data_IF_105076408419
#
_entry.id   IF_105076408419
#
_cell.length_a   1.000
_cell.length_b   1.000
_cell.length_c   1.000
_cell.angle_alpha   90.00
_cell.angle_beta   90.00
_cell.angle_gamma   90.00
#
_symmetry.space_group_name_H-M   'P 1'
#
loop_
_entity.id
_entity.type
_entity.pdbx_description
1 polymer ?
#
# COMPACT_ATOMS: atom_id res chain seq x y z
N UNK A 1 -25.83 -12.61 8.64
CA UNK A 1 -24.72 -11.93 9.45
C UNK A 1 -25.12 -11.28 10.67
N UNK A 2 -24.30 -10.73 11.64
CA UNK A 2 -24.52 -10.32 12.75
C UNK A 2 -24.50 -8.88 12.62
N UNK A 3 -25.33 -8.40 13.45
CA UNK A 3 -25.59 -6.69 12.97
C UNK A 3 -23.77 -6.16 13.20
N UNK A 4 -22.83 -6.39 13.83
CA UNK A 4 -22.21 -6.25 14.20
C UNK A 4 -20.81 -6.30 12.56
N UNK A 5 -21.21 -7.19 12.11
CA UNK A 5 -20.51 -7.45 10.67
C UNK A 5 -20.95 -6.73 9.84
N UNK A 6 -21.93 -5.93 9.37
CA UNK A 6 -22.43 -4.96 9.21
C UNK A 6 -21.60 -3.77 8.61
N UNK A 7 -21.26 -3.40 9.78
CA UNK A 7 -20.91 -2.33 10.12
C UNK A 7 -19.27 -2.11 9.81
N UNK A 8 -18.62 -3.25 9.84
CA UNK A 8 -17.08 -2.81 9.25
C UNK A 8 -16.96 -2.63 8.09
N UNK A 9 -15.40 -1.84 8.27
CA UNK A 9 -14.98 -1.52 6.90
C UNK A 9 -14.66 -2.57 6.19
N UNK A 10 -15.07 -2.87 4.77
CA UNK A 10 -14.74 -3.75 3.94
C UNK A 10 -13.15 -4.00 3.45
N UNK A 11 -12.28 -3.53 3.65
CA UNK A 11 -10.58 -3.59 4.07
C UNK A 11 -10.89 -5.07 4.81
N UNK A 12 -11.48 -4.68 6.58
CA UNK A 12 -11.41 -5.61 7.53
C UNK A 12 -12.26 -6.63 7.03
N UNK A 13 -13.49 -6.90 6.65
CA UNK A 13 -14.20 -7.41 6.25
C UNK A 13 -14.00 -8.39 5.49
N UNK A 14 -13.56 -8.22 4.04
CA UNK A 14 -13.09 -9.05 3.01
C UNK A 14 -11.10 -9.52 3.08
N UNK A 15 -10.75 -9.34 4.67
CA UNK A 15 -9.59 -9.77 4.63
C UNK A 15 -9.47 -11.00 5.06
N UNK A 16 -8.36 -11.71 4.42
CA UNK A 16 -8.49 -13.26 3.85
C UNK A 16 -8.31 -13.61 5.27
N UNK A 17 -9.12 -14.77 5.61
CA UNK A 17 -9.22 -15.59 6.66
C UNK A 17 -8.26 -17.16 6.74
N UNK A 18 -7.99 -17.40 5.21
CA UNK A 18 -7.09 -18.66 5.48
C UNK A 18 -6.06 -18.19 4.11
N UNK A 19 -5.11 -19.11 4.14
CA UNK A 19 -3.43 -18.70 3.24
C UNK A 19 -4.22 -19.16 2.19
N UNK A 20 -5.43 -19.74 1.28
CA UNK A 20 -6.00 -19.71 0.02
C UNK A 20 -6.48 -18.95 -0.14
N UNK A 21 -7.14 -17.64 0.79
CA UNK A 21 -7.79 -17.00 0.35
C UNK A 21 -6.75 -15.37 -0.62
N UNK A 22 -5.47 -15.40 -0.31
CA UNK A 22 -4.40 -14.79 -0.15
C UNK A 22 -4.46 -14.77 -1.92
N UNK A 23 -4.35 -13.42 -2.77
CA UNK A 23 -4.38 -13.27 -4.00
C UNK A 23 -3.06 -13.30 -4.58
N UNK A 24 -2.56 -13.84 -5.27
CA UNK A 24 -1.28 -13.83 -6.34
C UNK A 24 -0.43 -13.90 -5.77
N UNK A 25 0.10 -14.50 -4.91
CA UNK A 25 0.96 -14.81 -3.81
C UNK A 25 1.45 -16.51 -3.78
N UNK A 26 1.02 -17.13 -5.58
CA UNK A 26 1.34 -18.64 -5.10
C UNK A 26 2.38 -18.98 -4.64
N UNK A 27 3.94 -18.25 -4.71
CA UNK A 27 5.06 -18.86 -4.69
C UNK A 27 4.98 -18.93 -3.06
N UNK A 28 4.45 -17.56 -2.48
CA UNK A 28 5.27 -17.90 -1.16
C UNK A 28 3.70 -18.70 -0.10
N UNK A 29 2.43 -18.85 -0.94
CA UNK A 29 1.55 -19.57 -0.56
C UNK A 29 1.84 -21.30 -0.60
N UNK A 30 2.66 -21.53 -1.57
CA UNK A 30 3.25 -22.78 -1.83
C UNK A 30 4.09 -23.10 -0.74
N UNK A 31 4.88 -22.29 -0.08
CA UNK A 31 6.16 -22.48 0.61
C UNK A 31 5.49 -22.74 2.30
N UNK A 32 4.51 -21.59 2.61
CA UNK A 32 3.39 -21.86 3.53
C UNK A 32 2.74 -23.10 3.58
N UNK A 33 2.16 -23.21 3.13
CA UNK A 33 1.31 -24.61 3.00
C UNK A 33 1.88 -25.72 3.49
N UNK A 34 3.79 -25.46 2.77
CA UNK A 34 4.27 -26.77 3.40
C UNK A 34 4.91 -26.96 4.61
N UNK A 35 5.26 -25.59 4.94
CA UNK A 35 5.21 -25.31 6.33
C UNK A 35 4.15 -25.47 7.34
N UNK A 36 2.61 -25.42 7.09
CA UNK A 36 1.56 -25.82 7.61
C UNK A 36 1.71 -27.07 7.70
N UNK A 37 2.29 -28.19 6.71
CA UNK A 37 1.92 -29.92 6.48
C UNK A 37 3.32 -29.88 7.42
N UNK A 38 3.86 -29.39 7.54
CA UNK A 38 5.44 -30.31 8.81
C UNK A 38 5.44 -29.73 9.92
N UNK A 39 4.74 -28.77 9.94
CA UNK A 39 4.53 -27.88 11.56
C UNK A 39 5.80 -27.14 12.05
N UNK A 40 6.79 -26.93 10.89
CA UNK A 40 8.34 -26.36 10.98
C UNK A 40 8.84 -25.00 10.49
N UNK A 41 8.21 -24.03 11.26
CA UNK A 41 7.91 -22.62 10.81
C UNK A 41 9.36 -21.65 10.50
N UNK A 42 10.25 -21.31 9.76
CA UNK A 42 11.22 -20.99 10.50
C UNK A 42 10.93 -18.90 10.33
N UNK A 43 11.91 -18.53 11.13
CA UNK A 43 11.79 -16.83 11.42
C UNK A 43 11.33 -16.66 9.40
N UNK A 44 10.32 -15.51 9.81
CA UNK A 44 10.11 -14.91 8.21
C UNK A 44 10.17 -13.88 8.23
N UNK A 45 10.81 -12.84 7.36
CA UNK A 45 10.97 -11.69 6.34
C UNK A 45 9.55 -11.32 5.29
N UNK A 46 8.56 -10.73 5.65
CA UNK A 46 7.65 -10.22 4.64
C UNK A 46 8.19 -9.36 3.73
N UNK A 47 8.40 -8.84 2.56
CA UNK A 47 8.72 -7.51 1.98
C UNK A 47 7.73 -7.15 0.90
N UNK A 48 7.30 -5.91 0.70
CA UNK A 48 7.27 -5.53 -0.55
C UNK A 48 5.61 -4.05 -0.18
N UNK A 49 5.63 -3.59 -1.56
CA UNK A 49 4.39 -2.41 -1.31
C UNK A 49 3.40 -2.74 -0.47
N UNK A 50 3.02 -1.74 0.27
CA UNK A 50 1.64 -1.31 1.01
C UNK A 50 0.35 -2.70 0.26
N UNK A 51 -0.51 -2.94 0.84
CA UNK A 51 -1.76 -3.41 0.22
C UNK A 51 -1.72 -4.89 -0.72
N UNK A 52 -0.66 -4.99 -0.63
CA UNK A 52 -0.42 -6.72 -1.10
C UNK A 52 -0.62 -7.56 -0.20
N UNK A 53 -1.10 -7.54 0.88
CA UNK A 53 -1.61 -8.80 1.79
C UNK A 53 -0.38 -9.37 2.70
N UNK A 54 0.79 -8.32 2.74
CA UNK A 54 1.64 -8.96 3.88
C UNK A 54 1.04 -9.53 5.20
N UNK A 55 0.86 -8.51 5.88
CA UNK A 55 -0.13 -8.58 7.52
C UNK A 55 -0.99 -9.90 7.22
N UNK A 56 -2.10 -9.98 6.28
CA UNK A 56 -3.15 -10.51 6.38
C UNK A 56 -2.21 -12.59 5.90
N UNK A 57 -1.45 -12.43 5.32
CA UNK A 57 -0.96 -13.57 4.83
C UNK A 57 -0.66 -14.33 6.07
N UNK A 58 0.49 -13.82 6.98
CA UNK A 58 0.84 -14.64 7.86
C UNK A 58 -0.48 -14.63 9.32
N UNK A 59 -1.26 -13.77 8.86
CA UNK A 59 -2.53 -13.72 10.04
C UNK A 59 -3.65 -14.96 9.53
N UNK A 60 -3.51 -15.13 8.54
CA UNK A 60 -4.21 -16.31 7.81
C UNK A 60 -3.12 -17.95 8.21
N UNK A 61 -2.03 -17.50 7.90
CA UNK A 61 -1.33 -18.79 8.11
C UNK A 61 -1.32 -19.43 9.76
N UNK A 62 -1.28 -18.20 10.68
CA UNK A 62 -1.50 -18.50 11.93
C UNK A 62 -2.69 -18.27 12.64
N UNK A 63 -3.78 -18.51 11.81
CA UNK A 63 -5.33 -19.14 11.84
C UNK A 63 -4.97 -20.48 11.95
N UNK A 64 -4.50 -20.35 10.62
CA UNK A 64 -4.61 -22.52 10.10
C UNK A 64 -3.80 -23.40 10.99
N UNK A 65 -2.87 -23.02 11.46
CA UNK A 65 -1.76 -23.26 12.79
C UNK A 65 -2.51 -23.45 14.03
N UNK A 66 -3.05 -22.63 14.46
CA UNK A 66 -3.70 -22.62 15.48
C UNK A 66 -4.87 -22.74 15.90
N UNK A 67 -5.70 -22.32 15.02
CA UNK A 67 -7.09 -22.65 14.86
C UNK A 67 -7.56 -21.59 16.17
N UNK A 68 -8.62 -22.40 17.41
CA UNK A 68 -8.83 -21.43 18.11
C UNK A 68 -8.30 -21.18 19.07
N UNK A 69 -6.89 -21.51 19.66
CA UNK A 69 -5.66 -20.87 20.20
C UNK A 69 -5.04 -19.89 19.74
N UNK A 70 -5.53 -19.32 18.65
CA UNK A 70 -4.42 -18.15 17.93
C UNK A 70 -4.66 -17.24 18.42
N UNK A 71 -5.24 -16.80 19.37
CA UNK A 71 -5.44 -15.11 20.25
C UNK A 71 -4.22 -15.38 21.51
N UNK A 72 -3.82 -16.92 21.75
CA UNK A 72 -2.96 -17.05 22.76
C UNK A 72 -1.32 -17.44 22.72
N UNK A 73 -1.03 -17.75 21.75
CA UNK A 73 -0.15 -18.06 20.87
C UNK A 73 0.43 -17.02 19.75
N UNK A 74 -0.28 -16.09 19.43
CA UNK A 74 0.38 -15.26 18.20
C UNK A 74 0.35 -13.94 18.76
N UNK A 75 1.83 -13.11 19.14
CA UNK A 75 1.41 -11.69 19.68
C UNK A 75 1.44 -10.90 18.39
N UNK A 76 0.65 -10.14 17.84
CA UNK A 76 0.92 -9.23 16.91
C UNK A 76 1.39 -7.71 17.54
N UNK A 77 2.33 -7.21 17.62
CA UNK A 77 2.88 -5.80 17.39
C UNK A 77 2.66 -4.66 16.07
N UNK A 78 2.32 -3.49 16.24
CA UNK A 78 2.53 -2.69 15.34
C UNK A 78 3.97 -2.01 16.05
N UNK A 79 5.64 -2.11 15.23
CA UNK A 79 6.30 -1.62 15.34
C UNK A 79 6.56 0.14 15.40
N UNK A 80 5.42 1.05 14.86
CA UNK A 80 5.59 2.29 14.42
C UNK A 80 4.71 2.70 15.79
N UNK A 81 3.75 2.33 16.23
CA UNK A 81 2.64 2.60 17.50
C UNK A 81 4.16 2.42 18.96
N UNK A 82 4.39 1.40 18.99
CA UNK A 82 4.85 0.54 20.24
C UNK A 82 7.03 1.49 20.38
N UNK A 83 6.85 2.21 19.86
CA UNK A 83 8.77 2.84 19.66
C UNK A 83 9.83 2.61 20.31
N UNK A 84 9.16 2.11 21.91
CA UNK A 84 10.03 2.13 23.04
C UNK A 84 10.47 0.62 23.01
N UNK A 85 12.24 1.32 22.89
CA UNK A 85 13.20 -0.10 22.42
C UNK A 85 12.85 -1.21 23.71
N UNK A 86 12.61 -0.81 24.83
CA UNK A 86 11.95 -1.39 26.56
C UNK A 86 10.60 -2.01 26.06
N UNK A 87 9.82 -1.66 25.92
CA UNK A 87 8.27 -2.04 25.01
C UNK A 87 8.61 -3.00 24.51
N UNK A 88 8.86 -3.60 23.54
CA UNK A 88 9.07 -4.36 22.49
C UNK A 88 9.99 -5.50 23.04
N UNK A 89 11.73 -4.83 23.76
CA UNK A 89 12.14 -5.78 24.01
C UNK A 89 11.17 -6.79 25.59
N UNK A 90 10.79 -6.03 26.20
CA UNK A 90 10.01 -6.92 27.32
C UNK A 90 8.86 -7.21 27.42
N UNK A 91 8.10 -6.80 26.17
CA UNK A 91 6.48 -7.83 25.62
C UNK A 91 6.97 -8.74 25.11
N UNK A 92 8.13 -8.40 24.42
CA UNK A 92 8.12 -9.85 23.26
C UNK A 92 9.21 -10.76 23.93
N UNK A 93 9.98 -10.34 25.27
CA UNK A 93 10.73 -11.19 25.94
C UNK A 93 9.64 -11.96 27.11
N UNK A 94 8.66 -11.49 27.65
CA UNK A 94 7.69 -11.81 28.14
C UNK A 94 6.87 -13.04 27.66
N UNK A 95 6.65 -12.49 26.54
CA UNK A 95 5.67 -13.67 25.90
C UNK A 95 6.43 -14.65 25.26
N UNK A 96 7.97 -14.56 25.14
CA UNK A 96 9.01 -15.27 24.40
C UNK A 96 8.91 -16.48 25.84
N UNK A 97 9.08 -16.07 26.88
CA UNK A 97 9.11 -17.26 27.90
C UNK A 97 8.07 -17.77 28.26
N UNK A 98 7.31 -17.81 27.66
CA UNK A 98 5.72 -18.71 28.04
C UNK A 98 5.52 -19.45 27.34
N UNK A 99 5.45 -20.93 27.80
CA UNK A 99 5.83 -22.37 27.28
C UNK A 99 4.84 -22.36 26.72
N UNK A 100 4.40 -23.16 25.51
CA UNK A 100 3.46 -23.21 24.84
C UNK A 100 3.21 -25.04 25.22
N UNK A 101 2.05 -25.18 25.95
CA UNK A 101 2.35 -26.94 26.64
C UNK A 101 1.32 -27.51 26.15
N UNK A 102 0.61 -27.52 25.46
CA UNK A 102 -0.84 -28.11 24.73
C UNK A 102 -0.34 -28.12 23.44
N UNK A 103 -0.88 -28.95 22.55
CA UNK A 103 -1.24 -28.96 20.94
C UNK A 103 -0.27 -29.42 20.28
N UNK A 104 -0.14 -29.63 18.92
CA UNK A 104 0.54 -30.50 18.07
C UNK A 104 1.96 -29.42 17.49
N UNK A 105 1.91 -28.35 17.57
CA UNK A 105 2.80 -27.20 17.72
C UNK A 105 3.46 -26.53 18.58
N UNK A 106 4.57 -26.60 18.68
CA UNK A 106 4.82 -26.61 20.09
C UNK A 106 5.67 -24.89 20.46
N UNK A 107 6.30 -23.96 19.32
CA UNK A 107 6.32 -22.75 19.52
C UNK A 107 4.97 -21.78 19.28
N UNK A 108 5.62 -20.88 19.45
CA UNK A 108 4.48 -19.27 19.28
C UNK A 108 5.10 -18.75 18.28
N UNK A 109 3.87 -17.50 17.52
CA UNK A 109 4.49 -16.60 16.75
C UNK A 109 4.43 -15.04 17.13
N UNK A 110 5.54 -14.57 17.29
CA UNK A 110 5.27 -12.98 16.96
C UNK A 110 5.60 -12.09 15.41
N UNK A 111 4.28 -11.47 15.69
CA UNK A 111 4.32 -10.93 14.32
C UNK A 111 4.76 -9.15 14.70
N UNK A 112 6.00 -9.06 13.84
CA UNK A 112 6.25 -7.82 14.23
C UNK A 112 5.77 -6.84 12.65
N UNK A 113 4.83 -6.13 12.81
CA UNK A 113 4.32 -5.35 11.22
C UNK A 113 5.02 -4.06 11.78
N UNK A 114 5.50 -3.26 10.38
CA UNK A 114 5.92 -2.25 10.42
C UNK A 114 7.85 -2.15 10.47
N UNK A 115 8.13 -3.41 10.47
CA UNK A 115 9.55 -3.53 11.67
C UNK A 115 10.46 -2.57 11.14
N UNK A 116 10.46 -1.68 9.71
CA UNK A 116 11.23 -0.86 8.76
C UNK A 116 11.28 0.95 9.77
N UNK A 117 10.15 0.51 10.52
CA UNK A 117 9.97 1.67 11.61
C UNK A 117 11.06 1.92 12.45
N UNK A 118 11.17 0.49 13.06
CA UNK A 118 11.88 0.23 14.07
C UNK A 118 13.80 1.02 14.21
N UNK A 119 14.05 1.10 15.21
CA UNK A 119 15.28 1.74 15.70
C UNK A 119 16.27 1.04 15.67
N UNK A 120 17.63 1.21 15.02
CA UNK A 120 18.86 -0.33 14.98
C UNK A 120 18.79 -0.49 16.74
N UNK A 121 19.13 0.01 17.62
CA UNK A 121 19.13 -0.28 18.75
C UNK A 121 17.49 -1.59 19.04
N UNK A 122 16.61 -0.96 19.03
CA UNK A 122 15.63 -2.39 18.94
C UNK A 122 15.96 -3.28 18.06
N UNK A 123 16.07 -3.29 16.52
CA UNK A 123 16.30 -4.40 16.01
C UNK A 123 17.26 -5.17 16.61
N UNK A 124 18.64 -4.95 17.16
CA UNK A 124 19.74 -4.99 17.86
C UNK A 124 19.48 -5.58 18.80
N UNK A 125 18.18 -5.64 19.81
CA UNK A 125 17.95 -6.20 20.68
C UNK A 125 17.07 -7.42 20.89
N UNK A 126 16.30 -7.12 19.53
CA UNK A 126 15.39 -8.08 19.26
C UNK A 126 15.99 -9.50 18.89
N UNK A 127 17.17 -9.41 17.92
CA UNK A 127 18.39 -10.18 17.36
C UNK A 127 18.74 -10.98 18.66
N UNK A 128 18.92 -10.51 19.60
CA UNK A 128 19.35 -11.50 20.62
C UNK A 128 18.00 -12.16 20.93
N UNK A 129 16.95 -11.85 21.09
CA UNK A 129 15.87 -12.55 21.68
C UNK A 129 15.38 -13.64 20.80
N UNK A 130 15.39 -13.52 19.66
CA UNK A 130 15.19 -14.36 18.28
C UNK A 130 16.15 -15.20 18.66
N UNK A 131 18.01 -15.45 18.62
CA UNK A 131 18.60 -16.54 19.16
C UNK A 131 18.58 -16.99 20.00
N UNK A 132 18.05 -16.62 21.16
CA UNK A 132 18.05 -16.90 22.62
C UNK A 132 16.47 -17.89 22.53
N UNK A 133 15.50 -17.37 22.09
CA UNK A 133 13.97 -18.21 21.95
C UNK A 133 13.37 -18.84 20.70
N UNK A 134 14.41 -18.91 19.75
CA UNK A 134 14.40 -19.97 18.33
C UNK A 134 13.20 -21.29 18.69
N UNK A 135 13.53 -21.90 19.50
CA UNK A 135 13.41 -23.22 20.20
C UNK A 135 11.55 -23.36 20.51
N UNK A 136 11.14 -21.71 20.69
CA UNK A 136 9.91 -21.58 21.76
C UNK A 136 9.22 -20.81 20.71
N UNK A 137 9.46 -19.39 19.95
CA UNK A 137 8.92 -18.65 19.42
C UNK A 137 9.48 -18.66 18.20
N UNK A 138 8.46 -17.84 17.13
CA UNK A 138 8.99 -17.96 15.65
C UNK A 138 8.59 -16.53 15.34
N UNK A 139 9.45 -15.34 14.99
CA UNK A 139 9.43 -14.30 14.40
C UNK A 139 8.90 -14.06 12.46
N UNK A 140 7.82 -13.42 12.93
CA UNK A 140 7.90 -13.00 11.09
C UNK A 140 7.45 -11.39 11.38
N UNK A 141 8.69 -11.01 10.85
CA UNK A 141 8.80 -9.25 10.37
C UNK A 141 8.18 -8.88 9.40
N UNK A 142 7.47 -8.16 9.19
CA UNK A 142 6.88 -7.13 8.05
C UNK A 142 7.18 -5.82 8.18
N UNK A 143 7.83 -5.59 6.28
CA UNK A 143 8.32 -4.07 6.58
C UNK A 143 7.72 -4.08 5.14
N UNK A 144 8.09 -2.11 4.69
CA UNK A 144 8.04 -2.34 3.18
C UNK A 144 9.29 -2.18 2.89
N UNK A 145 10.37 -1.64 3.63
CA UNK A 145 11.82 -1.93 2.44
C UNK A 145 12.54 -3.11 3.29
N UNK A 146 13.17 -3.56 2.99
CA UNK A 146 13.99 -4.72 3.45
C UNK A 146 15.24 -4.22 4.13
N UNK A 147 15.63 -2.93 3.67
CA UNK A 147 17.14 -1.68 3.39
C UNK A 147 17.22 -1.39 4.28
N UNK A 148 16.02 -1.57 5.06
CA UNK A 148 16.14 -1.13 6.53
C UNK A 148 16.31 -1.75 7.57
N UNK A 149 16.07 -2.84 7.46
CA UNK A 149 16.50 -4.22 8.31
C UNK A 149 17.74 -4.62 8.35
N UNK A 150 18.42 -4.48 9.87
CA UNK A 150 19.75 -4.82 9.96
C UNK A 150 20.29 -5.97 9.49
N UNK A 151 21.08 -6.14 8.35
CA UNK A 151 21.70 -7.38 8.03
C UNK A 151 21.76 -8.61 9.26
N UNK A 152 21.74 -8.28 10.15
CA UNK A 152 22.13 -9.79 11.18
C UNK A 152 20.70 -10.11 11.45
N UNK A 153 18.97 -9.63 11.30
CA UNK A 153 18.07 -10.10 11.36
C UNK A 153 17.72 -10.52 9.83
N UNK A 154 18.15 -9.86 8.72
CA UNK A 154 17.76 -10.18 7.80
C UNK A 154 18.38 -11.70 7.43
N UNK A 155 19.84 -12.13 7.44
CA UNK A 155 20.11 -13.15 7.70
C UNK A 155 19.79 -14.76 8.29
N UNK A 156 18.67 -14.17 9.36
CA UNK A 156 18.18 -15.18 10.28
C UNK A 156 17.05 -15.70 10.03
N UNK A 157 16.23 -15.01 8.57
CA UNK A 157 14.83 -15.35 8.29
C UNK A 157 14.64 -15.39 7.15
N UNK A 158 13.97 -16.44 6.71
CA UNK A 158 13.25 -17.05 5.32
C UNK A 158 12.52 -15.56 4.89
N UNK A 159 12.87 -15.28 3.28
CA UNK A 159 12.30 -14.14 2.88
C UNK A 159 11.75 -14.15 1.92
N UNK A 160 10.48 -13.40 1.84
CA UNK A 160 9.09 -13.96 1.00
C UNK A 160 8.77 -12.15 0.35
N UNK A 161 8.98 -12.00 -0.87
CA UNK A 161 8.96 -10.90 -1.84
C UNK A 161 7.61 -10.87 -2.06
N UNK A 162 6.65 -9.82 -1.73
CA UNK A 162 5.40 -9.85 -2.09
C UNK A 162 5.51 -8.95 -3.11
N UNK A 163 4.65 -9.12 -4.63
CA UNK A 163 4.79 -8.53 -5.40
C UNK A 163 3.65 -7.83 -5.41
N UNK A 164 3.51 -6.19 -6.40
CA UNK A 164 2.42 -5.96 -6.66
C UNK A 164 1.29 -6.27 -6.97
N UNK A 165 -0.16 -6.24 -6.96
CA UNK A 165 -1.34 -7.48 -7.26
C UNK A 165 -1.61 -7.18 -9.11
N UNK A 166 -1.35 -8.43 -9.43
CA UNK A 166 -1.58 -8.08 -11.08
C UNK A 166 -3.27 -7.42 -11.14
N UNK A 167 -3.08 -6.84 -12.24
CA UNK A 167 -4.64 -6.26 -12.43
C UNK A 167 -5.91 -6.92 -12.44
N UNK A 168 -5.32 -8.07 -13.39
CA UNK A 168 -6.51 -8.98 -13.77
C UNK A 168 -7.07 -9.71 -12.43
N UNK A 169 -6.16 -10.16 -11.23
CA UNK A 169 -6.26 -10.97 -10.20
C UNK A 169 -7.38 -9.55 -8.99
N UNK A 170 -7.06 -8.42 -9.27
CA UNK A 170 -7.82 -7.08 -8.12
C UNK A 170 -8.88 -6.85 -8.68
N UNK A 171 -9.04 -7.53 -10.04
CA UNK A 171 -10.89 -6.73 -10.93
C UNK A 171 -11.61 -8.48 -10.44
N UNK A 172 -10.87 -9.73 -10.54
CA UNK A 172 -11.77 -10.67 -9.90
C UNK A 172 -12.46 -10.74 -8.57
N UNK A 173 -11.58 -10.27 -7.56
CA UNK A 173 -11.66 -10.04 -6.36
C UNK A 173 -13.05 -9.03 -5.92
N UNK A 174 -12.21 -8.01 -6.83
CA UNK A 174 -13.29 -6.48 -6.89
C UNK A 174 -15.06 -6.86 -7.30
N UNK A 175 -14.70 -7.79 -8.59
CA UNK A 175 -16.23 -8.13 -9.00
C UNK A 175 -16.26 -8.95 -7.72
N UNK A 176 -16.18 -10.36 -7.06
CA UNK A 176 -16.55 -10.59 -6.45
C UNK A 176 -17.09 -10.00 -5.29
N UNK A 177 -16.52 -9.03 -4.52
CA UNK A 177 -17.22 -8.10 -3.92
C UNK A 177 -18.43 -7.42 -4.07
N UNK A 178 -18.00 -6.80 -5.29
CA UNK A 178 -19.39 -6.00 -6.08
C UNK A 178 -20.43 -6.53 -5.99
N UNK A 179 -20.57 -8.02 -6.32
CA UNK A 179 -21.53 -9.11 -6.39
C UNK A 179 -22.29 -9.17 -4.91
N UNK A 180 -21.46 -9.09 -3.66
CA UNK A 180 -22.28 -9.52 -2.43
C UNK A 180 -22.44 -8.40 -2.13
N UNK A 181 -22.23 -7.14 -2.19
CA UNK A 181 -22.55 -5.99 -1.33
C UNK A 181 -23.09 -5.17 -2.56
N UNK A 182 -24.04 -5.80 -3.85
CA UNK A 182 -25.06 -5.27 -4.89
C UNK A 182 -24.46 -3.65 -5.20
N UNK A 183 -22.90 -3.82 -5.55
CA UNK A 183 -22.61 -2.34 -5.74
C UNK A 183 -23.23 -1.90 -7.43
N UNK A 184 -23.89 -0.97 -7.87
CA UNK A 184 -24.37 -0.42 -9.49
C UNK A 184 -22.95 0.66 -9.68
N UNK A 185 -22.60 -0.02 -11.22
CA UNK A 185 -21.63 1.11 -11.48
C UNK A 185 -22.35 1.38 -13.11
N UNK A 186 -22.00 2.16 -13.60
CA UNK A 186 -22.47 3.19 -14.83
C UNK A 186 -21.72 2.60 -16.08
N UNK A 187 -20.59 2.02 -15.81
CA UNK A 187 -20.08 1.08 -16.69
C UNK A 187 -19.08 0.61 -16.14
N UNK A 188 -19.07 -1.12 -15.59
CA UNK A 188 -18.62 -1.90 -14.72
C UNK A 188 -16.84 -2.14 -15.45
N UNK A 189 -17.02 -2.17 -16.57
CA UNK A 189 -15.12 -2.12 -17.29
C UNK A 189 -14.55 -0.87 -17.25
N UNK A 190 -14.91 -0.15 -17.53
CA UNK A 190 -14.45 1.65 -17.67
C UNK A 190 -13.89 1.30 -16.11
N UNK A 191 -14.68 1.73 -15.43
CA UNK A 191 -14.95 2.47 -14.22
C UNK A 191 -14.22 1.31 -12.92
N UNK A 192 -13.99 0.58 -13.34
CA UNK A 192 -13.09 -0.96 -12.66
C UNK A 192 -12.21 -0.40 -12.71
N UNK A 193 -11.11 -0.40 -14.43
CA UNK A 193 -10.27 0.08 -15.01
C UNK A 193 -9.45 0.79 -14.04
N UNK A 194 -10.22 2.12 -14.09
CA UNK A 194 -10.08 3.28 -13.57
C UNK A 194 -9.85 3.19 -12.13
N UNK A 195 -10.34 2.46 -11.28
CA UNK A 195 -10.43 2.15 -9.98
C UNK A 195 -8.96 1.46 -9.80
N UNK A 196 -8.42 0.30 -10.60
CA UNK A 196 -6.90 -0.04 -10.71
C UNK A 196 -5.76 0.43 -10.61
N UNK A 197 -6.20 1.62 -11.82
CA UNK A 197 -4.89 2.51 -12.67
C UNK A 197 -4.51 3.18 -10.91
N UNK A 198 -5.93 3.92 -10.67
CA UNK A 198 -5.68 4.94 -9.61
C UNK A 198 -5.03 4.04 -8.20
N UNK A 199 -5.33 2.79 -7.89
CA UNK A 199 -5.03 2.50 -6.99
C UNK A 199 -3.65 1.61 -7.04
N UNK A 200 -3.12 1.45 -8.38
CA UNK A 200 -1.23 1.32 -8.08
C UNK A 200 -1.40 -0.12 -7.52
N UNK A 201 -2.16 -0.96 -8.05
CA UNK A 201 -1.83 -2.47 -7.40
C UNK A 201 -2.13 -2.15 -5.52
N UNK A 202 -2.44 -1.52 -5.27
CA UNK A 202 -2.76 -1.57 -3.49
C UNK A 202 -4.37 -2.36 -3.46
N UNK A 203 -4.36 -3.19 -2.96
CA UNK A 203 -6.05 -3.64 -2.64
C UNK A 203 -6.40 -2.78 -1.58
N UNK A 204 -5.83 -2.63 -0.91
CA UNK A 204 -6.40 -1.78 0.39
C UNK A 204 -7.28 -0.30 0.00
N UNK A 205 -6.63 0.34 -0.98
CA UNK A 205 -6.75 1.49 -1.04
C UNK A 205 -7.87 1.26 -2.11
N UNK A 206 -7.88 0.43 -3.36
CA UNK A 206 -9.08 0.14 -4.30
C UNK A 206 -10.14 -0.44 -3.32
N UNK A 207 -10.07 -0.85 -2.16
CA UNK A 207 -11.11 -1.38 -1.70
C UNK A 207 -12.08 0.07 -1.00
N UNK A 208 -11.12 0.81 -0.23
CA UNK A 208 -11.06 1.96 0.36
C UNK A 208 -12.21 2.83 -0.06
N UNK A 209 -11.78 3.22 -1.62
CA UNK A 209 -11.78 4.39 -2.85
C UNK A 209 -13.19 3.25 -2.88
N UNK A 210 -13.57 2.28 -3.42
CA UNK A 210 -15.04 1.44 -3.85
C UNK A 210 -15.95 1.55 -2.64
N UNK A 211 -15.12 1.63 -1.59
CA UNK A 211 -16.37 1.47 -0.31
C UNK A 211 -17.10 2.93 -0.44
N UNK A 212 -16.03 3.73 -0.17
CA UNK A 212 -16.46 5.57 0.15
C UNK A 212 -17.52 5.78 -1.44
N UNK A 213 -16.78 5.18 -2.33
CA UNK A 213 -17.77 5.34 -3.62
C UNK A 213 -19.14 5.10 -3.46
N UNK A 214 -19.52 3.52 -3.09
CA UNK A 214 -20.48 3.07 -3.15
C UNK A 214 -21.56 3.51 -2.13
N UNK A 215 -20.88 4.34 -0.84
CA UNK A 215 -21.49 4.92 0.29
C UNK A 215 -22.39 6.18 -0.33
N UNK A 216 -21.30 7.07 -1.11
CA UNK A 216 -21.27 8.48 -1.55
C UNK A 216 -22.92 8.14 -2.46
N UNK A 217 -23.01 7.13 -3.66
CA UNK A 217 -23.58 7.11 -4.95
C UNK A 217 -25.23 5.96 -4.58
N UNK A 218 -25.09 5.86 -3.15
CA UNK A 218 -26.51 5.28 -2.90
C UNK A 218 -27.82 5.36 -3.09
N UNK A 219 -27.72 6.77 -3.51
CA UNK A 219 -28.91 7.25 -3.81
C UNK A 219 -29.11 8.19 -5.49
N UNK A 220 -28.21 7.45 -6.32
CA UNK A 220 -27.42 7.93 -7.59
C UNK A 220 -27.77 6.57 -8.79
N UNK A 221 -27.62 7.17 -10.29
CA UNK A 221 -27.84 5.59 -10.73
C UNK A 221 -26.22 4.76 -11.15
N UNK A 222 -25.62 4.64 -9.79
CA UNK A 222 -24.44 4.15 -9.75
C UNK A 222 -22.99 4.52 -9.83
N UNK A 223 -21.81 4.48 -9.05
CA UNK A 223 -20.69 5.10 -9.12
C UNK A 223 -20.00 5.20 -10.76
N UNK A 224 -19.43 6.08 -11.09
CA UNK A 224 -19.08 6.86 -12.08
C UNK A 224 -17.47 6.72 -11.88
N UNK A 225 -16.39 6.95 -12.98
CA UNK A 225 -15.38 7.57 -12.71
C UNK A 225 -15.03 8.80 -12.96
N UNK A 226 -16.01 9.48 -12.42
CA UNK A 226 -15.65 11.10 -11.91
C UNK A 226 -16.03 11.19 -10.35
N UNK A 227 -16.82 10.09 -9.72
CA UNK A 227 -16.91 9.65 -8.20
C UNK A 227 -15.40 9.38 -8.11
N UNK A 228 -15.19 8.68 -8.64
CA UNK A 228 -14.01 7.77 -8.10
C UNK A 228 -12.81 8.42 -8.36
N UNK A 229 -12.68 9.30 -9.52
CA UNK A 229 -11.72 10.69 -9.55
C UNK A 229 -11.40 11.47 -8.60
N UNK A 230 -13.15 12.10 -8.24
CA UNK A 230 -13.22 13.08 -6.67
C UNK A 230 -12.55 12.39 -5.59
N UNK A 231 -12.55 11.13 -5.18
CA UNK A 231 -12.98 10.74 -4.21
C UNK A 231 -11.16 10.70 -3.90
N UNK A 232 -10.44 9.97 -5.06
CA UNK A 232 -9.03 9.75 -5.11
C UNK A 232 -7.84 10.67 -5.11
N UNK A 233 -8.55 11.95 -5.20
CA UNK A 233 -7.97 13.01 -5.40
C UNK A 233 -7.74 13.59 -6.72
N UNK A 234 -7.88 12.37 -7.89
CA UNK A 234 -7.44 12.26 -8.94
C UNK A 234 -7.83 13.63 -9.98
N UNK A 235 -6.97 14.99 -10.88
CA UNK A 235 -7.41 15.99 -11.19
C UNK A 235 -7.95 15.54 -12.37
N UNK A 236 -9.24 16.48 -13.27
CA UNK A 236 -9.52 16.14 -14.62
C UNK A 236 -8.47 16.68 -14.86
N UNK A 237 -8.63 15.78 -16.25
CA UNK A 237 -7.85 15.12 -16.78
C UNK A 237 -7.61 16.96 -18.01
N UNK A 238 -8.77 17.41 -18.00
CA UNK A 238 -8.98 19.08 -18.39
C UNK A 238 -8.22 19.90 -18.22
N UNK A 239 -8.00 20.13 -16.50
CA UNK A 239 -7.36 21.03 -16.16
C UNK A 239 -6.03 21.10 -16.07
N UNK A 240 -5.77 19.47 -15.99
CA UNK A 240 -4.31 19.52 -16.59
C UNK A 240 -3.67 19.48 -17.83
N UNK A 241 -4.57 19.48 -18.90
CA UNK A 241 -4.27 19.79 -20.22
C UNK A 241 -4.29 21.42 -20.18
N UNK A 242 -5.73 21.83 -20.00
CA UNK A 242 -5.76 23.42 -19.62
C UNK A 242 -4.38 23.87 -19.27
N UNK A 243 -3.79 23.04 -18.31
CA UNK A 243 -2.17 24.22 -17.58
C UNK A 243 -1.41 24.12 -18.54
N UNK A 244 -1.33 22.34 -19.44
CA UNK A 244 0.00 22.32 -20.33
C UNK A 244 -0.33 23.60 -21.40
N UNK A 245 -1.01 23.44 -21.95
CA UNK A 245 -1.17 23.92 -23.23
C UNK A 245 -1.47 25.64 -23.10
N UNK A 246 -1.17 26.32 -22.14
CA UNK A 246 -1.48 27.42 -21.81
C UNK A 246 -0.05 28.03 -22.63
N UNK A 247 -0.06 29.28 -23.47
CA UNK A 247 0.93 29.82 -24.52
C UNK A 247 1.35 30.91 -23.07
N UNK A 248 0.80 31.44 -22.60
CA UNK A 248 0.31 32.62 -21.61
C UNK A 248 0.66 32.68 -20.47
N UNK A 249 2.22 33.11 -19.67
CA UNK A 249 2.54 33.14 -18.76
C UNK A 249 1.56 33.93 -17.97
N UNK A 250 0.97 35.38 -17.81
CA UNK A 250 -0.09 35.19 -17.16
C UNK A 250 -0.72 35.31 -16.87
N UNK A 251 -1.69 34.34 -18.21
CA UNK A 251 -3.03 33.17 -17.71
C UNK A 251 -2.78 31.90 -16.71
N UNK A 252 -1.13 31.47 -17.48
CA UNK A 252 -0.95 30.57 -16.64
C UNK A 252 -0.61 30.48 -14.79
N UNK A 253 -0.21 31.71 -14.19
CA UNK A 253 0.07 32.37 -13.24
C UNK A 253 -1.39 32.42 -12.85
N UNK A 254 -2.48 32.66 -13.43
CA UNK A 254 -4.01 32.84 -13.18
C UNK A 254 -4.77 31.53 -12.71
N UNK A 255 -4.43 30.86 -13.63
CA UNK A 255 -4.69 28.94 -13.91
C UNK A 255 -4.28 28.66 -12.50
N UNK A 256 -2.69 28.61 -12.17
CA UNK A 256 -1.98 27.71 -11.07
C UNK A 256 -2.78 28.39 -9.83
N UNK A 257 -3.15 29.49 -9.33
CA UNK A 257 -3.54 30.16 -8.28
C UNK A 257 -5.16 29.87 -7.87
N UNK A 258 -6.21 29.59 -9.37
CA UNK A 258 -7.28 28.86 -9.39
C UNK A 258 -7.23 27.72 -8.76
N UNK A 259 -6.11 26.45 -9.60
CA UNK A 259 -5.94 25.11 -8.81
C UNK A 259 -5.59 25.10 -7.40
N UNK A 260 -4.94 25.70 -7.17
CA UNK A 260 -3.95 26.05 -5.52
C UNK A 260 -5.55 26.31 -4.88
N UNK A 261 -6.30 27.13 -5.34
CA UNK A 261 -7.33 27.79 -4.40
C UNK A 261 -8.21 26.49 -4.41
N UNK A 262 -8.85 25.45 -5.39
CA UNK A 262 -9.50 24.22 -5.70
C UNK A 262 -8.66 23.33 -4.22
N UNK A 263 -7.98 23.30 -3.92
CA UNK A 263 -7.02 22.47 -3.16
C UNK A 263 -6.67 21.08 -3.76
N UNK A 264 -6.10 21.09 -5.11
CA UNK A 264 -5.18 20.19 -5.62
C UNK A 264 -4.15 19.90 -5.08
N UNK A 265 -3.64 18.80 -5.31
CA UNK A 265 -2.25 18.48 -4.75
C UNK A 265 -1.05 18.78 -5.94
N UNK A 266 -0.13 19.87 -5.76
CA UNK A 266 0.37 19.71 -7.05
C UNK A 266 1.74 18.47 -7.22
N UNK A 267 1.91 17.51 -6.06
CA UNK A 267 2.53 16.02 -6.64
C UNK A 267 1.75 15.25 -7.44
N UNK A 268 0.34 15.47 -7.02
CA UNK A 268 -1.01 14.60 -8.38
C UNK A 268 -0.33 15.02 -9.50
N UNK A 269 -0.85 16.56 -9.63
CA UNK A 269 -0.08 17.57 -10.77
C UNK A 269 0.18 16.56 -11.40
N UNK A 270 1.88 16.74 -11.07
CA UNK A 270 3.16 16.02 -11.38
C UNK A 270 3.27 14.95 -12.24
N UNK A 271 2.68 14.03 -11.25
CA UNK A 271 2.46 12.81 -11.97
C UNK A 271 1.26 12.66 -13.16
N UNK A 272 0.30 13.23 -13.63
CA UNK A 272 -0.57 13.20 -14.68
C UNK A 272 0.27 14.15 -15.60
N UNK A 273 0.61 14.80 -15.44
CA UNK A 273 1.57 15.56 -16.66
C UNK A 273 3.03 15.43 -16.86
N UNK A 274 2.98 14.18 -16.49
CA UNK A 274 4.50 13.02 -16.84
C UNK A 274 3.83 12.19 -17.80
N UNK A 275 2.46 11.68 -17.29
CA UNK A 275 1.94 10.98 -18.76
C UNK A 275 1.44 11.67 -19.70
N UNK A 276 1.11 12.96 -19.26
CA UNK A 276 0.63 13.75 -20.75
C UNK A 276 2.18 14.21 -21.63
N UNK A 277 3.29 14.30 -20.98
CA UNK A 277 4.49 15.06 -21.84
C UNK A 277 4.96 13.59 -22.65
N UNK A 278 4.72 12.12 -21.80
CA UNK A 278 5.52 11.07 -22.29
C UNK A 278 4.32 10.83 -23.23
N UNK A 279 2.81 10.94 -23.51
CA UNK A 279 2.28 10.60 -24.53
C UNK A 279 2.30 11.59 -26.11
N UNK A 280 2.58 12.86 -25.69
CA UNK A 280 2.63 13.61 -26.20
C UNK A 280 3.62 13.61 -27.41
N UNK A 281 3.71 13.05 -28.75
CA UNK A 281 4.04 12.83 -29.82
C UNK A 281 4.73 14.44 -30.84
N UNK A 282 4.26 15.59 -30.89
CA UNK A 282 4.38 16.69 -30.95
C UNK A 282 5.80 17.39 -30.90
N UNK A 283 6.28 16.80 -29.52
CA UNK A 283 7.45 17.12 -28.75
C UNK A 283 8.56 16.37 -29.31
N UNK A 284 9.99 17.33 -29.66
CA UNK A 284 10.81 16.77 -29.95
C UNK A 284 10.92 15.54 -28.51
N UNK A 285 12.07 14.46 -28.50
CA UNK A 285 13.21 13.80 -27.47
C UNK A 285 13.77 14.43 -26.48
N UNK A 286 14.20 15.81 -27.44
CA UNK A 286 15.19 16.50 -26.23
C UNK A 286 14.26 17.59 -25.58
N UNK A 287 13.10 17.91 -26.33
CA UNK A 287 12.53 19.11 -25.41
C UNK A 287 11.80 18.11 -24.15
N UNK A 288 11.38 16.75 -24.58
CA UNK A 288 10.88 15.98 -23.45
C UNK A 288 12.06 15.57 -22.77
N UNK A 289 12.93 15.20 -22.76
CA UNK A 289 13.88 14.81 -21.78
C UNK A 289 14.38 16.00 -20.97
N UNK A 290 14.76 17.30 -21.67
CA UNK A 290 14.52 18.58 -20.46
C UNK A 290 13.51 18.67 -19.66
N UNK A 291 12.15 18.65 -20.39
CA UNK A 291 10.67 18.58 -19.52
C UNK A 291 10.68 17.26 -18.24
N UNK A 292 11.03 15.96 -18.26
CA UNK A 292 11.51 15.41 -17.42
C UNK A 292 12.41 15.51 -16.58
N UNK A 293 13.45 15.88 -16.82
CA UNK A 293 14.19 16.85 -15.60
C UNK A 293 13.82 17.89 -14.95
N UNK A 294 13.08 18.67 -15.38
CA UNK A 294 11.98 19.92 -14.60
C UNK A 294 12.08 18.97 -13.74
N UNK A 295 10.23 18.04 -14.23
CA UNK A 295 9.95 17.66 -13.81
C UNK A 295 10.14 17.06 -12.22
N UNK A 296 11.55 16.55 -12.70
CA UNK A 296 12.02 15.60 -11.29
C UNK A 296 12.79 16.47 -10.24
N UNK A 297 12.99 17.83 -10.55
CA UNK A 297 13.84 18.52 -9.81
C UNK A 297 12.43 19.55 -8.79
N UNK A 298 11.16 19.79 -9.52
CA UNK A 298 9.96 20.44 -8.89
C UNK A 298 9.67 19.55 -8.19
N UNK A 299 9.48 17.83 -8.74
CA UNK A 299 8.67 17.12 -7.87
C UNK A 299 10.22 16.89 -6.32
N UNK A 300 10.99 16.75 -6.65
CA UNK A 300 11.93 16.71 -5.35
C UNK A 300 12.25 18.29 -4.57
N UNK A 301 12.06 19.57 -4.87
CA UNK A 301 11.57 20.40 -4.27
C UNK A 301 10.37 20.34 -3.38
N UNK A 302 9.42 20.06 -3.91
CA UNK A 302 8.02 19.56 -3.38
C UNK A 302 7.99 19.13 -1.98
N UNK A 303 8.92 17.36 -2.26
CA UNK A 303 9.44 17.08 -1.32
C UNK A 303 10.09 17.30 -0.27
N UNK A 304 10.80 18.40 -0.37
CA UNK A 304 11.64 18.76 0.57
C UNK A 304 11.13 19.90 1.08
N UNK A 305 9.76 20.50 0.74
CA UNK A 305 8.74 21.20 1.20
C UNK A 305 8.51 22.89 0.66
N UNK A 306 9.25 22.85 -0.57
CA UNK A 306 9.48 24.02 -1.35
C UNK A 306 7.79 24.66 -1.81
N UNK A 307 7.38 26.00 -1.69
CA UNK A 307 5.89 26.42 -1.88
C UNK A 307 5.71 25.99 -3.47
N UNK A 308 4.79 24.97 -2.87
CA UNK A 308 3.74 24.52 -4.47
C UNK A 308 3.47 25.68 -5.51
N UNK A 309 3.42 27.01 -5.02
CA UNK A 309 3.01 28.05 -6.37
C UNK A 309 3.77 28.71 -7.20
N UNK A 310 5.41 28.42 -5.99
CA UNK A 310 6.14 29.24 -6.87
C UNK A 310 7.13 27.62 -7.82
N UNK A 311 7.10 26.42 -7.34
CA UNK A 311 7.45 25.48 -8.17
C UNK A 311 6.51 24.90 -9.31
N UNK A 312 5.29 25.02 -9.57
CA UNK A 312 4.49 24.96 -10.83
C UNK A 312 4.67 26.11 -11.56
N UNK A 313 4.36 27.64 -10.62
CA UNK A 313 5.20 28.41 -12.30
C UNK A 313 5.86 28.72 -12.83
N UNK A 314 7.47 28.05 -11.98
CA UNK A 314 8.56 28.21 -12.34
C UNK A 314 8.53 26.74 -13.76
N UNK A 315 7.90 25.71 -13.41
CA UNK A 315 7.61 24.26 -14.69
C UNK A 315 6.49 25.22 -15.27
N UNK A 316 5.80 25.67 -15.27
CA UNK A 316 5.03 26.13 -16.64
C UNK A 316 5.90 27.21 -17.24
N UNK A 317 6.05 27.84 -16.85
CA UNK A 317 7.16 28.78 -17.68
C UNK A 317 8.07 28.11 -18.19
N UNK A 318 8.72 26.93 -17.49
CA UNK A 318 9.56 26.41 -18.86
C UNK A 318 8.79 25.59 -19.84
N UNK A 319 8.00 24.84 -19.81
CA UNK A 319 6.95 24.40 -20.56
C UNK A 319 6.33 25.42 -22.16
N UNK A 320 6.08 26.74 -21.60
CA UNK A 320 6.00 27.72 -22.48
C UNK A 320 7.21 28.36 -23.24
N UNK A 321 8.00 28.13 -22.54
CA UNK A 321 9.15 28.68 -23.29
C UNK A 321 9.59 27.59 -24.60
N UNK A 322 9.22 26.15 -24.16
CA UNK A 322 9.69 25.03 -24.92
C UNK A 322 8.80 25.05 -26.18
N UNK A 323 7.58 25.54 -26.05
CA UNK A 323 6.08 25.34 -27.14
C UNK A 323 6.37 26.96 -27.75
N UNK A 324 7.04 27.57 -27.43
CA UNK A 324 7.11 28.69 -28.20
C UNK A 324 8.29 28.80 -29.71
N UNK A 325 8.91 28.22 -29.49
CA UNK A 325 9.45 26.92 -30.73
C UNK A 325 8.90 26.71 -31.82
#
# INVERSE_FOLDING_TARGET
MSRQEKDLPWIEKYRPKTVDDVASQDEVVSVLKKCLTSGDLPHLLFYGPPGTGKTSTILALARDLFGTEFRQRVLELNASDERGISVIRDKVKTFSQMTANQGKIRYRIVILDEADSMTRDAQTALRRIMEKYTKTTRFCLICNYVTKIIPPLNSRCSKFRFKPLPTQVLIDKLDTICAIESVSFANRKSDLCFLIEVSEGDMRRALTLLQSAHRICRDSTGVTKEDIGSIAGVIPDQIVRDLYSEPVLDRLTKKVREFIREGYSGDQLLTQLLQVVIEDDAITDINKAKLLEKIAVVEYRLKDGASELIQLQDLGATIVEMTRK
#
